data_IF_787945076201
#
_entry.id   IF_787945076201
#
_cell.length_a   1.000
_cell.length_b   1.000
_cell.length_c   1.000
_cell.angle_alpha   90.00
_cell.angle_beta   90.00
_cell.angle_gamma   90.00
#
_symmetry.space_group_name_H-M   'P 1'
#
loop_
_entity.id
_entity.type
_entity.pdbx_description
1 polymer ?
#
# COMPACT_ATOMS: atom_id res chain seq x y z
N UNK A 1 23.42 -8.91 -8.01
CA UNK A 1 22.69 -7.45 -8.30
C UNK A 1 21.00 -8.31 -8.78
N UNK A 2 19.99 -7.20 -8.44
CA UNK A 2 18.69 -7.17 -9.29
C UNK A 2 18.83 -6.43 -10.35
N UNK A 3 19.63 -5.74 -10.57
CA UNK A 3 19.50 -4.80 -11.85
C UNK A 3 19.62 -5.78 -12.96
N UNK A 4 18.84 -5.68 -14.26
CA UNK A 4 18.78 -6.02 -15.45
C UNK A 4 18.90 -5.06 -16.48
N UNK A 5 18.67 -5.44 -17.84
CA UNK A 5 18.60 -4.31 -18.84
C UNK A 5 17.38 -4.53 -19.43
N UNK A 6 16.24 -3.83 -19.75
CA UNK A 6 14.67 -3.85 -19.59
C UNK A 6 14.84 -4.05 -21.45
N UNK A 7 15.77 -3.48 -22.32
CA UNK A 7 15.96 -4.28 -23.69
C UNK A 7 16.78 -5.14 -24.34
N UNK A 8 16.96 -6.02 -23.08
CA UNK A 8 17.98 -7.12 -23.54
C UNK A 8 17.05 -8.11 -22.88
N UNK A 9 16.37 -8.29 -21.97
CA UNK A 9 15.52 -9.09 -21.35
C UNK A 9 14.16 -8.81 -20.60
N UNK A 10 13.37 -9.40 -19.87
CA UNK A 10 11.98 -9.13 -19.62
C UNK A 10 12.67 -9.48 -17.72
N UNK A 11 11.41 -9.34 -17.16
CA UNK A 11 11.76 -9.61 -15.78
C UNK A 11 11.69 -10.85 -15.29
N UNK A 12 10.85 -11.41 -16.48
CA UNK A 12 10.54 -12.93 -15.81
C UNK A 12 11.98 -13.94 -16.20
N UNK A 13 12.71 -13.88 -17.01
CA UNK A 13 14.10 -14.31 -17.41
C UNK A 13 15.19 -13.16 -16.46
N UNK A 14 14.72 -12.08 -16.05
CA UNK A 14 16.13 -11.71 -14.52
C UNK A 14 15.65 -12.17 -13.84
N UNK A 15 14.36 -12.95 -13.21
CA UNK A 15 13.73 -13.81 -12.24
C UNK A 15 14.64 -15.06 -12.22
N UNK A 16 14.34 -16.01 -13.19
CA UNK A 16 14.98 -16.87 -13.49
C UNK A 16 16.73 -17.13 -14.11
N UNK A 17 17.35 -16.04 -14.39
CA UNK A 17 18.72 -15.65 -14.14
C UNK A 17 19.47 -15.63 -12.72
N UNK A 18 18.62 -14.66 -11.87
CA UNK A 18 18.70 -14.80 -10.24
C UNK A 18 19.16 -15.80 -10.27
N UNK A 19 17.90 -16.84 -9.77
CA UNK A 19 17.37 -17.87 -9.14
C UNK A 19 18.47 -18.66 -9.75
N UNK A 20 19.35 -19.29 -11.06
CA UNK A 20 20.63 -19.90 -11.04
C UNK A 20 21.38 -19.43 -10.43
N UNK A 21 21.97 -18.32 -10.63
CA UNK A 21 23.09 -17.49 -10.36
C UNK A 21 22.87 -17.42 -8.58
N UNK A 22 21.72 -17.66 -7.68
CA UNK A 22 22.33 -17.95 -6.75
C UNK A 22 22.21 -19.43 -6.16
N UNK A 23 21.81 -20.62 -7.02
CA UNK A 23 22.25 -21.92 -6.95
C UNK A 23 23.72 -22.42 -7.32
N UNK A 24 24.11 -21.64 -8.11
CA UNK A 24 26.24 -21.56 -7.89
C UNK A 24 26.71 -20.60 -6.93
N UNK A 25 26.01 -20.41 -6.83
CA UNK A 25 26.94 -19.45 -5.68
C UNK A 25 27.09 -20.08 -4.17
N UNK A 26 25.73 -20.82 -4.17
CA UNK A 26 25.42 -21.92 -2.79
C UNK A 26 25.77 -22.96 -3.06
N UNK A 27 25.84 -23.77 -3.88
CA UNK A 27 26.54 -24.81 -3.97
C UNK A 27 27.69 -24.79 -4.92
N UNK A 28 28.47 -24.23 -5.70
CA UNK A 28 29.68 -24.40 -6.00
C UNK A 28 31.21 -23.54 -5.24
N UNK A 29 30.23 -22.08 -4.69
CA UNK A 29 30.89 -21.13 -3.78
C UNK A 29 30.52 -21.41 -2.37
N UNK A 30 29.87 -22.41 -2.23
CA UNK A 30 29.62 -22.33 -0.20
C UNK A 30 28.73 -21.14 0.20
N UNK A 31 28.51 -20.10 -0.69
CA UNK A 31 27.97 -18.71 0.34
C UNK A 31 26.66 -19.25 1.01
N UNK A 32 26.60 -18.96 2.17
CA UNK A 32 25.54 -18.79 2.96
C UNK A 32 24.77 -17.44 2.91
N UNK A 33 25.43 -16.19 2.81
CA UNK A 33 24.29 -15.37 2.61
C UNK A 33 24.15 -14.65 1.26
N UNK A 34 23.45 -14.37 0.74
CA UNK A 34 22.88 -13.68 -0.45
C UNK A 34 22.34 -12.58 -0.50
N UNK A 35 23.27 -11.33 -0.99
CA UNK A 35 22.73 -10.02 -0.50
C UNK A 35 22.05 -9.64 -2.29
N UNK A 36 20.63 -9.26 -1.86
CA UNK A 36 19.84 -8.68 -3.22
C UNK A 36 20.08 -7.18 -2.83
N UNK A 37 20.45 -6.64 -4.34
CA UNK A 37 20.78 -5.38 -4.01
C UNK A 37 20.26 -4.62 -5.59
N UNK A 38 19.66 -3.58 -5.40
CA UNK A 38 19.18 -2.63 -6.75
C UNK A 38 20.50 -1.58 -6.69
N UNK A 39 21.12 -1.78 -5.61
CA UNK A 39 21.95 -0.68 -5.64
C UNK A 39 23.01 -0.52 -7.22
N UNK A 40 23.45 0.81 -7.58
CA UNK A 40 24.50 0.53 -8.68
C UNK A 40 23.54 0.39 -9.91
N UNK A 41 22.19 0.83 -10.12
CA UNK A 41 21.26 1.20 -11.69
C UNK A 41 22.18 2.10 -12.45
N UNK A 42 22.43 1.70 -13.35
CA UNK A 42 22.51 2.92 -14.31
C UNK A 42 21.54 3.22 -15.59
N UNK A 43 21.86 4.42 -16.09
CA UNK A 43 21.30 4.55 -16.89
C UNK A 43 20.78 3.52 -18.13
N UNK A 44 19.34 3.87 -18.36
CA UNK A 44 18.87 2.34 -19.28
C UNK A 44 18.93 0.99 -18.74
N UNK A 45 19.29 1.21 -17.32
CA UNK A 45 18.72 -0.17 -16.77
C UNK A 45 17.38 -0.35 -15.41
N UNK A 46 17.16 -1.18 -15.43
CA UNK A 46 16.43 -1.16 -13.91
C UNK A 46 16.56 -2.21 -13.15
N UNK A 47 15.80 -2.59 -11.94
CA UNK A 47 15.87 -3.39 -10.98
C UNK A 47 14.29 -4.34 -11.26
N UNK A 48 14.72 -5.84 -10.99
CA UNK A 48 13.70 -6.36 -10.67
C UNK A 48 12.82 -6.17 -9.16
N UNK A 49 11.50 -5.45 -9.32
CA UNK A 49 11.18 -4.92 -8.06
C UNK A 49 11.09 -5.91 -6.64
N UNK A 50 11.70 -5.29 -5.46
CA UNK A 50 12.53 -6.02 -4.71
C UNK A 50 12.07 -7.32 -4.03
N UNK A 51 10.63 -7.26 -4.10
CA UNK A 51 9.26 -7.86 -3.22
C UNK A 51 9.58 -9.18 -4.12
N UNK A 52 9.44 -9.10 -5.56
CA UNK A 52 9.44 -9.72 -6.33
C UNK A 52 10.78 -11.16 -6.47
N UNK A 53 11.70 -10.29 -6.23
CA UNK A 53 12.80 -11.04 -6.21
C UNK A 53 13.16 -11.48 -5.19
N UNK A 54 12.66 -11.43 -4.00
CA UNK A 54 12.76 -11.77 -2.71
C UNK A 54 11.82 -13.09 -2.50
N UNK A 55 10.90 -13.29 -3.24
CA UNK A 55 9.43 -14.00 -3.30
C UNK A 55 10.06 -15.42 -3.91
N UNK A 56 10.46 -14.92 -5.59
CA UNK A 56 11.00 -15.84 -6.32
C UNK A 56 11.88 -16.53 -5.99
N UNK A 57 13.20 -15.69 -5.46
CA UNK A 57 14.38 -16.99 -4.86
C UNK A 57 14.06 -17.43 -3.54
N UNK A 58 13.15 -17.16 -2.69
CA UNK A 58 12.82 -17.60 -1.91
C UNK A 58 12.33 -19.32 -1.73
N UNK A 59 11.11 -19.23 -3.20
CA UNK A 59 10.59 -20.19 -3.71
C UNK A 59 11.39 -21.00 -4.52
N UNK A 60 12.31 -20.43 -5.36
CA UNK A 60 13.14 -21.06 -6.08
C UNK A 60 14.26 -22.05 -5.13
N UNK A 61 14.73 -21.39 -4.04
CA UNK A 61 15.45 -22.42 -3.30
C UNK A 61 14.80 -23.45 -2.57
N UNK A 62 13.68 -22.96 -2.02
CA UNK A 62 12.95 -24.26 -1.32
C UNK A 62 12.69 -25.55 -2.46
N UNK A 63 12.67 -24.95 -3.55
CA UNK A 63 12.31 -26.59 -4.82
C UNK A 63 13.52 -26.52 -5.37
N UNK A 64 14.89 -26.03 -5.07
CA UNK A 64 15.98 -26.78 -5.06
C UNK A 64 16.66 -27.33 -3.62
N UNK A 65 16.02 -27.86 -2.90
CA UNK A 65 16.39 -27.91 -1.71
C UNK A 65 17.68 -27.15 -0.90
N UNK A 66 17.60 -25.66 -1.36
CA UNK A 66 18.86 -25.15 -0.72
C UNK A 66 18.33 -24.05 0.04
N UNK A 67 16.76 -23.76 0.23
CA UNK A 67 16.79 -22.43 1.18
C UNK A 67 17.29 -22.56 2.34
N UNK A 68 17.96 -23.63 3.32
CA UNK A 68 18.01 -23.67 4.58
C UNK A 68 19.74 -23.17 4.58
N UNK A 69 20.37 -23.50 3.33
CA UNK A 69 22.02 -23.48 2.99
C UNK A 69 22.25 -21.81 3.40
N UNK A 70 21.02 -21.08 3.07
CA UNK A 70 21.59 -19.80 2.52
C UNK A 70 20.67 -18.39 3.17
N UNK A 71 20.92 -17.38 3.97
CA UNK A 71 20.16 -16.32 4.01
C UNK A 71 20.13 -15.30 3.03
N UNK A 72 19.08 -14.76 2.98
CA UNK A 72 18.40 -13.82 1.95
C UNK A 72 18.46 -12.56 2.69
N UNK A 73 19.14 -11.27 2.02
CA UNK A 73 19.38 -10.41 2.70
C UNK A 73 19.32 -9.16 1.89
N UNK A 74 18.08 -8.08 1.72
CA UNK A 74 17.28 -6.97 0.96
C UNK A 74 18.10 -5.59 1.23
N UNK A 75 18.95 -5.69 0.34
CA UNK A 75 19.33 -4.15 -0.01
C UNK A 75 18.59 -3.26 -1.00
N UNK A 76 17.32 -2.93 -0.62
CA UNK A 76 16.81 -2.01 -1.63
C UNK A 76 16.18 -0.56 -1.22
N UNK A 77 16.18 0.67 -2.62
CA UNK A 77 15.74 1.65 -2.07
C UNK A 77 13.90 1.64 -2.17
N UNK A 78 13.38 0.50 -2.66
CA UNK A 78 12.09 0.60 -2.48
C UNK A 78 10.84 0.63 -1.19
N UNK A 79 12.14 -0.38 -0.03
CA UNK A 79 11.38 -0.39 1.48
C UNK A 79 11.61 0.75 1.72
N UNK A 80 10.35 1.40 2.25
CA UNK A 80 10.00 2.73 2.26
C UNK A 80 9.43 2.73 4.06
N UNK A 81 8.27 1.84 4.79
CA UNK A 81 7.68 1.72 5.49
C UNK A 81 8.14 0.33 6.31
N UNK A 82 6.98 0.65 7.11
CA UNK A 82 6.76 -1.11 8.17
C UNK A 82 6.09 -2.18 7.13
N UNK A 83 4.99 -1.89 6.61
CA UNK A 83 4.48 -2.84 5.41
C UNK A 83 5.71 -3.48 4.02
N UNK A 84 6.42 -2.35 3.69
CA UNK A 84 7.32 -2.75 2.81
C UNK A 84 8.40 -4.00 4.12
N UNK A 85 8.49 -3.74 4.68
CA UNK A 85 9.33 -4.72 5.51
C UNK A 85 8.98 -5.61 6.18
N UNK A 86 7.76 -5.40 6.79
CA UNK A 86 6.39 -6.87 7.15
C UNK A 86 6.27 -7.79 5.53
N UNK A 87 5.99 -7.37 4.54
CA UNK A 87 6.04 -8.20 3.63
C UNK A 87 7.43 -8.96 2.77
N UNK A 88 8.07 -8.29 2.93
CA UNK A 88 9.87 -8.67 2.53
C UNK A 88 10.24 -9.89 3.38
N UNK A 89 9.99 -9.75 4.56
CA UNK A 89 10.38 -10.61 5.37
C UNK A 89 9.17 -12.06 5.52
N UNK A 90 7.77 -11.81 5.18
CA UNK A 90 7.40 -12.78 5.40
C UNK A 90 6.98 -13.80 3.99
N UNK A 91 7.66 -12.92 2.61
CA UNK A 91 8.33 -13.60 1.53
C UNK A 91 9.66 -14.30 1.34
N UNK A 92 10.17 -14.28 2.51
CA UNK A 92 11.60 -14.94 2.92
C UNK A 92 12.96 -13.98 3.27
N UNK A 93 12.97 -12.60 3.17
CA UNK A 93 14.09 -11.88 3.65
C UNK A 93 14.17 -12.32 5.19
N UNK A 94 15.69 -12.49 5.36
CA UNK A 94 16.27 -12.37 6.52
C UNK A 94 16.62 -11.46 7.24
N UNK A 95 17.19 -10.15 6.60
CA UNK A 95 17.75 -8.96 7.05
C UNK A 95 16.96 -8.07 5.90
N UNK A 96 16.64 -7.02 6.23
CA UNK A 96 16.76 -5.96 5.17
C UNK A 96 17.43 -4.29 5.78
N UNK A 97 17.89 -3.85 4.43
CA UNK A 97 18.70 -2.50 4.71
C UNK A 97 17.86 -1.48 3.53
N UNK A 98 16.76 -0.39 3.93
CA UNK A 98 16.70 0.39 3.37
C UNK A 98 17.43 1.51 3.32
N UNK A 99 18.19 1.50 2.42
CA UNK A 99 19.25 1.98 1.69
C UNK A 99 18.70 3.59 1.60
N UNK A 100 17.79 3.81 0.69
CA UNK A 100 17.64 5.11 0.34
C UNK A 100 16.61 6.19 1.16
N UNK A 101 15.60 5.06 2.11
CA UNK A 101 14.94 5.92 3.07
C UNK A 101 15.88 6.06 4.03
N UNK A 102 17.19 5.23 4.79
CA UNK A 102 18.29 5.87 5.60
C UNK A 102 18.37 7.22 4.96
N UNK A 103 18.79 6.96 3.68
CA UNK A 103 19.92 8.19 3.15
C UNK A 103 18.63 9.59 3.45
N UNK A 104 17.81 9.50 2.98
CA UNK A 104 16.72 10.51 3.35
C UNK A 104 16.33 10.95 4.93
N UNK A 105 16.59 9.93 5.61
CA UNK A 105 16.39 10.32 7.16
C UNK A 105 17.59 11.28 7.13
N UNK A 106 18.75 11.10 6.98
CA UNK A 106 20.20 11.89 7.28
C UNK A 106 19.83 13.04 6.61
N UNK A 107 19.58 12.92 4.88
CA UNK A 107 19.23 14.69 4.32
C UNK A 107 18.23 15.19 5.04
N UNK A 108 17.24 14.37 5.98
CA UNK A 108 16.23 15.59 6.56
C UNK A 108 16.67 16.35 7.89
N UNK A 109 17.48 15.64 8.60
CA UNK A 109 18.26 15.33 9.86
C UNK A 109 19.11 16.99 9.93
N UNK A 110 20.09 16.55 8.58
CA UNK A 110 20.89 17.93 8.39
C UNK A 110 20.21 18.91 7.84
N UNK A 111 19.29 19.30 7.18
CA UNK A 111 18.41 20.70 7.06
C UNK A 111 17.50 20.76 8.10
N UNK A 112 17.32 20.22 9.13
CA UNK A 112 16.48 20.25 10.04
C UNK A 112 17.30 20.40 11.43
N UNK A 113 18.26 20.93 11.49
CA UNK A 113 18.90 21.22 12.95
C UNK A 113 17.91 21.88 14.09
N UNK A 114 17.60 22.35 14.13
CA UNK A 114 16.25 22.91 15.07
C UNK A 114 15.39 21.99 15.80
N UNK A 115 15.31 20.29 15.37
CA UNK A 115 14.72 19.40 15.49
C UNK A 115 16.09 18.81 16.56
N UNK A 116 17.00 19.05 16.76
CA UNK A 116 17.61 18.84 18.00
C UNK A 116 18.84 16.91 17.81
N UNK A 117 18.09 16.56 16.33
CA UNK A 117 18.22 15.09 16.79
C UNK A 117 20.12 14.96 15.56
N UNK A 118 20.76 14.21 16.22
CA UNK A 118 21.93 13.45 15.20
C UNK A 118 21.55 13.24 14.32
N UNK A 119 22.67 12.95 12.78
CA UNK A 119 21.69 11.66 11.88
C UNK A 119 21.75 10.36 12.60
N UNK A 120 22.95 9.64 13.41
CA UNK A 120 22.42 8.83 14.11
C UNK A 120 21.25 8.21 14.80
N UNK A 121 21.19 9.52 15.60
CA UNK A 121 19.81 9.26 16.31
C UNK A 121 18.40 9.00 15.18
N UNK A 122 18.86 10.12 14.52
CA UNK A 122 17.49 10.08 13.73
C UNK A 122 17.13 8.72 13.03
N UNK A 123 18.32 8.03 12.32
CA UNK A 123 18.70 7.30 11.63
C UNK A 123 17.93 5.90 12.56
N UNK A 124 18.72 5.26 13.93
CA UNK A 124 17.87 5.14 14.65
C UNK A 124 16.48 4.79 15.11
N UNK A 125 16.39 6.05 15.61
CA UNK A 125 14.79 6.48 15.50
C UNK A 125 13.98 5.63 14.44
N UNK A 126 13.80 6.06 12.85
CA UNK A 126 13.65 5.39 11.85
C UNK A 126 14.03 3.99 11.88
N UNK A 127 14.72 3.54 12.43
CA UNK A 127 15.05 1.74 12.69
C UNK A 127 14.15 1.06 13.73
N UNK A 128 13.90 1.94 14.74
CA UNK A 128 12.90 1.81 16.17
C UNK A 128 11.76 1.63 15.70
N UNK A 129 11.20 2.91 14.63
CA UNK A 129 9.42 2.93 13.97
C UNK A 129 9.52 1.53 13.08
N UNK A 130 10.30 1.33 12.36
CA UNK A 130 10.12 0.31 11.61
C UNK A 130 10.01 -0.88 12.25
N UNK A 131 11.25 -1.41 13.24
CA UNK A 131 11.11 -2.68 13.77
C UNK A 131 9.56 -2.87 15.32
N UNK A 132 9.43 -1.51 15.25
CA UNK A 132 7.97 -1.19 16.49
C UNK A 132 6.66 -1.61 15.66
N UNK A 133 6.52 -1.22 13.91
CA UNK A 133 5.67 -1.79 12.95
C UNK A 133 5.39 -2.94 12.79
N UNK A 134 6.54 -3.39 12.45
CA UNK A 134 6.83 -4.69 12.21
C UNK A 134 6.27 -5.84 13.83
N UNK A 135 6.34 -5.60 14.83
CA UNK A 135 6.09 -6.43 16.05
C UNK A 135 4.33 -5.84 16.25
N UNK A 136 4.09 -4.97 15.98
CA UNK A 136 2.53 -4.21 16.01
C UNK A 136 2.01 -5.69 14.81
N UNK A 137 2.28 -5.44 13.48
CA UNK A 137 1.86 -6.36 12.93
C UNK A 137 1.99 -7.81 12.70
N UNK A 138 2.83 -8.60 13.45
CA UNK A 138 2.92 -10.00 13.86
C UNK A 138 2.00 -10.20 15.25
N UNK A 139 2.31 -8.75 16.18
CA UNK A 139 1.12 -9.21 17.41
C UNK A 139 0.05 -9.29 16.82
N UNK A 140 -0.85 -8.92 15.76
CA UNK A 140 -2.08 -8.54 15.29
C UNK A 140 -2.30 -10.02 14.68
N UNK A 141 -1.42 -10.52 13.89
CA UNK A 141 -1.40 -11.90 13.33
C UNK A 141 -1.47 -12.65 14.47
N UNK A 142 -0.79 -12.72 15.27
CA UNK A 142 -0.54 -14.00 16.43
C UNK A 142 0.57 -14.32 16.50
N UNK A 143 1.64 -14.22 15.95
CA UNK A 143 2.87 -14.75 15.09
C UNK A 143 4.14 -14.12 15.83
N UNK A 144 4.82 -14.71 17.42
CA UNK A 144 5.67 -14.26 18.30
C UNK A 144 7.28 -14.53 17.73
N UNK A 145 7.24 -15.02 16.68
CA UNK A 145 9.03 -15.29 16.35
C UNK A 145 8.95 -14.95 14.48
N UNK A 146 10.65 -14.44 14.38
CA UNK A 146 10.35 -14.06 13.35
C UNK A 146 11.04 -15.07 12.59
N UNK A 147 11.20 -16.37 12.61
CA UNK A 147 10.69 -17.59 11.92
C UNK A 147 9.73 -18.16 11.86
N UNK A 148 8.84 -17.61 12.56
CA UNK A 148 7.36 -18.29 12.32
C UNK A 148 6.62 -17.42 11.18
N UNK A 149 6.99 -16.24 11.32
CA UNK A 149 6.56 -15.23 10.68
C UNK A 149 6.88 -15.08 8.80
N UNK A 150 8.13 -15.62 8.25
CA UNK A 150 8.69 -15.67 7.41
C UNK A 150 7.95 -17.08 6.76
N UNK A 151 7.85 -16.88 5.36
CA UNK A 151 6.66 -18.20 4.72
C UNK A 151 5.53 -17.90 5.55
N UNK A 152 5.22 -17.41 6.45
CA UNK A 152 3.65 -17.35 6.69
C UNK A 152 2.35 -17.78 6.07
N UNK A 153 2.67 -16.88 4.47
CA UNK A 153 1.21 -16.63 3.81
C UNK A 153 0.48 -15.79 4.18
N UNK A 154 0.40 -15.24 5.01
CA UNK A 154 -1.00 -14.32 5.59
C UNK A 154 -1.12 -12.90 5.00
N UNK A 155 -0.65 -12.89 3.98
CA UNK A 155 -0.90 -11.78 3.17
C UNK A 155 -1.55 -12.18 1.90
N UNK A 156 -2.82 -11.19 1.05
CA UNK A 156 -3.50 -11.31 -0.16
C UNK A 156 -3.24 -10.98 -0.80
N UNK A 157 -3.07 -10.91 -2.22
CA UNK A 157 -2.30 -10.18 -2.82
C UNK A 157 -3.95 -9.65 -4.04
N UNK A 158 -3.63 -8.26 -4.14
CA UNK A 158 -4.53 -7.92 -5.23
C UNK A 158 -4.05 -7.12 -6.18
N UNK A 159 -4.37 -7.25 -7.60
CA UNK A 159 -3.99 -6.90 -8.76
C UNK A 159 -2.72 -7.16 -9.04
N UNK A 160 -2.23 -8.57 -9.06
CA UNK A 160 -1.47 -9.09 -9.91
C UNK A 160 -1.73 -10.78 -10.46
N UNK A 161 -1.38 -10.57 -11.88
CA UNK A 161 -1.88 -11.91 -12.23
C UNK A 161 -1.01 -13.39 -11.55
N UNK A 162 -1.76 -14.34 -12.28
CA UNK A 162 -0.97 -15.56 -11.51
C UNK A 162 0.14 -16.03 -12.14
N UNK A 163 0.56 -15.61 -13.91
CA UNK A 163 1.85 -15.97 -13.98
C UNK A 163 3.10 -15.54 -13.18
N UNK A 164 2.48 -13.69 -11.92
CA UNK A 164 3.42 -13.19 -11.43
C UNK A 164 3.12 -14.28 -10.04
N UNK A 165 2.00 -14.23 -9.49
CA UNK A 165 2.17 -15.10 -8.03
C UNK A 165 2.29 -16.28 -7.66
N UNK A 166 2.01 -16.89 -8.84
CA UNK A 166 2.58 -18.66 -8.87
C UNK A 166 4.06 -18.67 -8.92
N UNK A 167 4.75 -17.57 -9.44
CA UNK A 167 6.21 -17.92 -9.02
C UNK A 167 6.78 -16.98 -8.12
N UNK A 168 6.12 -16.09 -7.53
CA UNK A 168 6.81 -15.48 -6.73
C UNK A 168 6.03 -14.98 -5.49
N UNK A 169 5.16 -15.71 -5.27
CA UNK A 169 4.25 -15.52 -4.12
C UNK A 169 3.28 -16.73 -3.57
N UNK A 170 4.10 -18.14 -4.05
CA UNK A 170 3.19 -19.53 -4.03
C UNK A 170 2.33 -19.57 -2.51
N UNK A 171 1.22 -19.73 -3.52
CA UNK A 171 0.42 -20.50 -2.13
C UNK A 171 -0.38 -18.98 -1.27
N UNK A 172 0.16 -18.07 -1.53
CA UNK A 172 -0.60 -16.84 -1.34
C UNK A 172 -2.02 -16.62 -2.41
N UNK A 173 -3.21 -16.32 -1.17
CA UNK A 173 -4.74 -16.01 -1.66
C UNK A 173 -4.42 -14.59 -2.79
N UNK A 174 -4.86 -15.01 -4.01
CA UNK A 174 -4.99 -13.82 -4.46
C UNK A 174 -6.58 -13.37 -4.87
N UNK A 175 -7.02 -12.56 -4.35
CA UNK A 175 -8.22 -11.70 -4.02
C UNK A 175 -8.50 -11.53 -6.00
N UNK A 176 -7.92 -10.49 -7.07
CA UNK A 176 -8.25 -9.83 -7.84
C UNK A 176 -7.09 -9.97 -8.53
N UNK A 177 -7.27 -10.39 -9.69
CA UNK A 177 -6.47 -10.33 -11.05
C UNK A 177 -5.68 -8.96 -11.38
N UNK A 178 -4.74 -8.86 -11.81
CA UNK A 178 -4.20 -7.28 -12.58
C UNK A 178 -2.85 -7.96 -13.35
N UNK A 179 -1.86 -7.22 -12.88
CA UNK A 179 -0.64 -6.73 -13.68
C UNK A 179 -0.05 -8.35 -13.97
N UNK A 180 0.39 -8.48 -14.87
CA UNK A 180 1.43 -9.38 -15.16
C UNK A 180 2.92 -8.83 -15.30
N UNK A 181 3.98 -9.99 -16.23
CA UNK A 181 4.93 -9.35 -15.95
C UNK A 181 5.53 -7.88 -17.04
N UNK A 182 4.68 -7.84 -17.76
CA UNK A 182 4.80 -7.23 -19.25
C UNK A 182 3.99 -5.80 -18.39
N UNK A 183 2.98 -5.59 -17.75
CA UNK A 183 2.13 -4.18 -17.19
C UNK A 183 3.61 -3.46 -15.96
N UNK A 184 3.96 -4.55 -15.35
CA UNK A 184 5.03 -4.02 -14.54
C UNK A 184 6.36 -3.64 -15.22
N UNK A 185 6.58 -4.21 -16.26
CA UNK A 185 7.90 -3.52 -17.11
C UNK A 185 7.21 -2.37 -17.56
N UNK A 186 6.04 -1.81 -18.16
CA UNK A 186 6.19 -1.26 -18.48
C UNK A 186 5.68 -0.07 -17.59
N UNK A 187 5.73 0.13 -16.00
CA UNK A 187 5.58 1.27 -14.92
C UNK A 187 7.22 0.85 -14.72
N UNK A 188 7.63 0.28 -14.94
CA UNK A 188 9.15 0.18 -14.46
C UNK A 188 10.40 1.15 -15.90
N UNK A 189 9.47 1.21 -16.76
CA UNK A 189 9.98 1.98 -18.22
C UNK A 189 9.45 3.60 -17.76
N UNK A 190 7.93 2.99 -17.75
CA UNK A 190 7.86 5.01 -16.90
C UNK A 190 8.41 5.67 -15.73
N UNK A 191 8.70 5.09 -15.08
CA UNK A 191 10.22 5.29 -14.27
C UNK A 191 11.06 6.06 -14.12
N UNK A 192 12.03 5.46 -15.45
CA UNK A 192 13.06 6.01 -16.01
C UNK A 192 12.40 7.26 -16.96
N UNK A 193 11.91 7.53 -17.59
CA UNK A 193 11.59 8.76 -18.33
C UNK A 193 11.05 9.58 -17.38
N UNK A 194 10.95 9.80 -16.22
CA UNK A 194 9.92 10.89 -15.69
C UNK A 194 11.48 11.64 -14.94
N UNK A 195 12.42 11.83 -15.00
CA UNK A 195 13.25 12.39 -14.42
C UNK A 195 12.82 13.61 -13.05
N UNK A 196 12.07 14.08 -13.09
CA UNK A 196 10.92 14.99 -12.33
C UNK A 196 10.43 14.21 -11.44
N UNK A 197 10.31 13.23 -11.07
CA UNK A 197 9.98 11.96 -9.99
C UNK A 197 11.13 12.53 -9.33
N UNK A 198 12.45 12.53 -9.30
CA UNK A 198 13.07 12.77 -8.35
C UNK A 198 13.34 13.66 -7.33
N UNK A 199 12.42 15.06 -7.48
CA UNK A 199 12.03 15.52 -5.98
C UNK A 199 10.76 15.06 -5.42
N UNK A 200 11.65 14.91 -4.08
CA UNK A 200 10.65 14.61 -3.58
C UNK A 200 9.12 14.87 -2.81
N UNK A 201 8.47 14.92 -3.90
CA UNK A 201 7.20 16.07 -3.62
C UNK A 201 6.65 14.93 -2.63
N UNK A 202 5.78 15.95 -1.87
CA UNK A 202 5.19 15.59 -0.79
C UNK A 202 3.61 15.51 -1.77
N UNK A 203 3.41 14.30 -2.15
CA UNK A 203 2.21 13.79 -3.05
C UNK A 203 0.67 13.86 -2.37
N UNK A 204 0.66 14.67 -0.95
CA UNK A 204 -0.48 14.81 -0.52
C UNK A 204 -1.03 13.49 0.41
N UNK A 205 -0.53 11.93 -0.21
CA UNK A 205 -1.32 10.82 -0.05
C UNK A 205 -2.10 10.68 1.65
N UNK A 206 -1.67 11.27 2.20
CA UNK A 206 -2.08 10.95 3.69
C UNK A 206 -2.39 12.17 4.55
N UNK A 207 -2.19 13.56 3.90
CA UNK A 207 -2.60 14.86 4.54
C UNK A 207 -2.82 15.67 3.04
N UNK A 208 -4.01 16.01 3.10
CA UNK A 208 -4.17 16.98 2.07
C UNK A 208 -3.40 17.95 1.82
N UNK A 209 -2.39 18.32 0.61
CA UNK A 209 -1.95 19.18 0.55
C UNK A 209 -2.74 19.94 -0.96
N UNK A 210 -2.89 21.29 -1.20
CA UNK A 210 -3.09 22.28 -2.19
C UNK A 210 -1.91 21.79 -3.56
N UNK A 211 -3.03 21.51 -4.68
CA UNK A 211 -2.14 21.10 -5.90
C UNK A 211 -1.57 19.92 -5.88
N UNK A 212 -1.86 19.06 -5.05
CA UNK A 212 -1.47 17.44 -5.14
C UNK A 212 -2.27 16.47 -4.98
N UNK A 213 -2.43 15.37 -4.19
CA UNK A 213 -3.17 14.24 -4.80
C UNK A 213 -4.32 14.59 -4.23
N UNK A 214 -5.86 14.19 -4.57
CA UNK A 214 -7.13 14.85 -4.79
C UNK A 214 -7.53 13.73 -3.56
N UNK A 215 -8.09 14.25 -2.18
CA UNK A 215 -8.82 13.61 -1.29
C UNK A 215 -10.72 13.70 -1.33
N UNK A 216 -11.49 13.37 -0.96
CA UNK A 216 -12.68 12.83 -1.23
C UNK A 216 -13.23 13.64 -0.08
N UNK A 217 -12.46 13.59 0.70
CA UNK A 217 -13.05 14.61 2.14
C UNK A 217 -11.43 15.79 2.10
N UNK A 218 -12.02 16.79 1.44
CA UNK A 218 -10.92 17.60 1.30
C UNK A 218 -11.44 18.85 2.19
N UNK A 219 -10.10 19.75 2.81
CA UNK A 219 -10.70 20.59 3.63
C UNK A 219 -11.63 21.54 3.39
N UNK A 220 -12.07 21.95 2.34
CA UNK A 220 -13.17 22.68 1.62
C UNK A 220 -14.48 21.86 1.63
N UNK A 221 -14.47 20.41 1.51
CA UNK A 221 -16.01 19.85 1.97
C UNK A 221 -16.10 19.73 3.45
N UNK A 222 -15.29 19.48 3.95
CA UNK A 222 -15.72 19.69 5.74
C UNK A 222 -15.95 20.68 6.17
N UNK A 223 -15.62 21.91 5.86
CA UNK A 223 -15.88 22.93 6.38
C UNK A 223 -17.27 23.32 5.49
N UNK A 224 -17.63 23.34 4.24
CA UNK A 224 -19.00 23.52 3.38
C UNK A 224 -20.19 22.58 4.58
N UNK A 225 -19.66 21.24 4.73
CA UNK A 225 -20.63 20.31 5.46
C UNK A 225 -21.02 21.04 7.33
N UNK A 226 -19.58 21.30 7.80
CA UNK A 226 -20.40 21.65 9.21
C UNK A 226 -20.99 23.30 9.00
N UNK A 227 -20.67 23.97 8.18
CA UNK A 227 -21.11 25.12 7.99
C UNK A 227 -22.70 24.55 7.66
N UNK A 228 -22.72 23.86 6.85
CA UNK A 228 -24.19 23.23 6.52
C UNK A 228 -25.26 23.12 7.64
N UNK A 229 -24.59 21.67 8.82
CA UNK A 229 -25.07 21.66 9.46
C UNK A 229 -25.46 22.50 10.78
N UNK A 230 -24.29 23.45 11.18
CA UNK A 230 -24.47 24.23 12.37
C UNK A 230 -25.58 25.73 11.82
N UNK A 231 -25.61 26.18 10.69
CA UNK A 231 -26.68 26.99 9.87
C UNK A 231 -27.90 26.53 10.59
N UNK A 232 -28.22 25.00 9.76
CA UNK A 232 -29.45 24.81 9.46
C UNK A 232 -30.08 25.21 7.74
N UNK A 233 -29.45 26.23 7.23
CA UNK A 233 -29.80 26.56 6.06
C UNK A 233 -29.75 25.65 4.93
N UNK A 234 -30.92 25.59 3.98
CA UNK A 234 -30.87 25.02 3.36
C UNK A 234 -30.06 25.76 1.75
N UNK A 235 -29.40 26.61 1.79
CA UNK A 235 -28.96 27.17 0.73
C UNK A 235 -27.35 26.62 0.85
N UNK A 236 -27.01 26.80 2.17
CA UNK A 236 -25.16 26.17 2.76
C UNK A 236 -25.26 24.49 2.46
N UNK A 237 -26.75 23.84 2.95
CA UNK A 237 -26.52 21.91 2.42
C UNK A 237 -26.18 22.47 0.77
N UNK A 238 -27.30 22.89 0.09
CA UNK A 238 -26.98 23.32 -1.56
C UNK A 238 -25.63 23.72 -2.50
N UNK A 239 -24.49 24.76 -1.53
CA UNK A 239 -23.49 24.87 -1.60
C UNK A 239 -22.28 23.26 -1.35
N UNK A 240 -22.59 22.96 -0.26
CA UNK A 240 -22.10 21.45 0.08
C UNK A 240 -22.17 20.52 -0.86
N UNK A 241 -23.68 20.24 -1.50
CA UNK A 241 -23.80 19.30 -2.50
C UNK A 241 -23.15 19.76 -3.25
N UNK A 242 -23.36 20.56 -4.38
CA UNK A 242 -22.61 21.11 -5.16
C UNK A 242 -20.90 20.93 -5.49
N UNK A 243 -20.40 21.19 -4.55
CA UNK A 243 -18.96 21.11 -4.33
C UNK A 243 -18.75 19.25 -4.22
N UNK A 244 -19.62 18.50 -4.02
CA UNK A 244 -19.45 17.14 -3.96
C UNK A 244 -19.52 16.49 -5.29
N UNK A 245 -20.40 17.37 -5.98
CA UNK A 245 -21.12 17.25 -7.57
C UNK A 245 -19.73 17.90 -8.77
N UNK A 246 -19.19 18.84 -8.70
CA UNK A 246 -18.36 19.41 -9.06
C UNK A 246 -16.88 19.12 -8.88
N UNK A 247 -16.28 17.88 -8.01
CA UNK A 247 -15.19 17.73 -7.71
C UNK A 247 -14.42 17.22 -8.76
N UNK A 248 -13.19 16.23 -8.95
CA UNK A 248 -13.18 15.65 -9.35
C UNK A 248 -13.81 14.45 -9.04
N UNK A 249 -13.63 13.40 -10.30
CA UNK A 249 -13.91 11.59 -9.74
C UNK A 249 -13.17 11.02 -9.17
N UNK A 250 -12.89 10.61 -8.01
CA UNK A 250 -12.35 9.83 -7.06
C UNK A 250 -12.26 8.43 -6.82
N UNK A 251 -12.97 7.97 -6.98
CA UNK A 251 -13.78 7.12 -6.43
C UNK A 251 -14.88 6.37 -7.60
N UNK A 252 -14.98 4.90 -7.47
CA UNK A 252 -15.60 3.79 -8.86
C UNK A 252 -16.90 4.40 -8.49
N UNK A 253 -17.62 4.49 -7.73
CA UNK A 253 -18.79 5.16 -7.64
C UNK A 253 -19.35 6.56 -8.01
N UNK A 254 -18.13 7.29 -7.96
CA UNK A 254 -18.15 8.50 -8.55
C UNK A 254 -18.68 8.71 -10.27
N UNK A 255 -18.53 7.16 -10.98
CA UNK A 255 -19.06 7.12 -11.93
C UNK A 255 -20.42 6.37 -12.34
N UNK A 256 -21.09 6.51 -11.27
CA UNK A 256 -22.18 6.03 -11.35
C UNK A 256 -22.89 7.14 -11.56
N UNK A 257 -23.96 6.77 -12.98
CA UNK A 257 -25.00 7.50 -12.94
C UNK A 257 -26.52 7.65 -12.26
N UNK A 258 -26.67 8.14 -10.96
CA UNK A 258 -28.52 7.36 -11.18
C UNK A 258 -29.14 8.00 -12.28
N UNK A 259 -30.17 7.41 -12.70
CA UNK A 259 -31.04 7.27 -14.08
C UNK A 259 -31.59 8.88 -13.59
N UNK A 260 -31.47 9.47 -14.97
CA UNK A 260 -32.72 11.30 -14.60
C UNK A 260 -33.89 10.78 -14.77
N UNK A 261 -34.88 10.29 -13.52
CA UNK A 261 -36.19 10.25 -14.02
C UNK A 261 -36.91 10.93 -14.65
N UNK A 262 -36.67 12.21 -14.85
CA UNK A 262 -37.52 12.97 -15.82
C UNK A 262 -37.26 12.71 -17.24
N UNK A 263 -36.02 11.91 -17.84
CA UNK A 263 -35.59 11.77 -19.20
C UNK A 263 -35.65 10.40 -19.36
N UNK A 264 -36.16 9.33 -18.75
CA UNK A 264 -36.53 8.12 -19.08
C UNK A 264 -38.08 7.49 -19.03
N UNK A 265 -37.90 8.16 -20.84
CA UNK A 265 -38.91 7.62 -21.22
C UNK A 265 -39.58 6.20 -21.00
N UNK A 266 -40.61 5.87 -20.00
CA UNK A 266 -40.96 4.52 -19.13
C UNK A 266 -41.41 4.18 -18.01
N UNK A 267 -40.33 4.93 -17.30
CA UNK A 267 -40.20 4.50 -15.54
C UNK A 267 -41.69 4.51 -15.24
N UNK A 268 -42.10 2.94 -15.19
CA UNK A 268 -43.61 2.95 -14.09
C UNK A 268 -43.05 3.40 -12.66
N UNK A 269 -44.01 4.33 -12.33
CA UNK A 269 -43.62 4.81 -11.08
C UNK A 269 -44.49 3.91 -10.10
N UNK A 270 -43.66 3.70 -9.13
CA UNK A 270 -44.58 2.57 -8.44
C UNK A 270 -44.64 3.56 -7.44
N UNK A 271 -46.55 2.98 -6.73
CA UNK A 271 -47.17 3.00 -5.81
C UNK A 271 -46.15 3.32 -4.59
N UNK A 272 -46.85 4.75 -4.02
CA UNK A 272 -45.70 5.14 -2.67
C UNK A 272 -45.79 3.99 -1.57
N UNK A 273 -46.65 3.41 -1.59
CA UNK A 273 -46.98 2.00 -0.47
C UNK A 273 -46.43 0.96 -0.79
N UNK A 274 -45.76 0.54 -1.47
CA UNK A 274 -44.46 0.10 -2.26
C UNK A 274 -43.11 0.58 -1.86
N UNK A 275 -42.73 1.48 -1.58
CA UNK A 275 -41.68 2.57 -1.44
C UNK A 275 -41.01 1.51 0.14
N UNK A 276 -39.76 1.32 0.31
CA UNK A 276 -39.49 0.83 1.33
C UNK A 276 -39.28 1.89 2.59
N UNK A 277 -39.71 1.79 3.67
CA UNK A 277 -40.39 2.68 4.67
C UNK A 277 -38.78 3.06 5.65
N UNK A 278 -38.86 3.98 6.00
CA UNK A 278 -38.09 4.73 6.55
C UNK A 278 -36.87 3.81 7.40
N UNK A 279 -37.74 3.13 8.07
CA UNK A 279 -37.84 2.42 9.12
C UNK A 279 -36.55 1.02 8.80
N UNK A 280 -37.10 0.08 7.50
CA UNK A 280 -36.37 -0.60 6.82
C UNK A 280 -35.17 -0.05 6.58
N UNK A 281 -35.15 1.05 6.08
CA UNK A 281 -33.70 1.72 5.20
C UNK A 281 -32.86 1.64 6.53
N UNK A 282 -33.28 2.03 7.37
CA UNK A 282 -32.29 2.57 8.51
C UNK A 282 -31.61 0.79 9.25
N UNK A 283 -32.70 0.07 9.11
CA UNK A 283 -31.90 -1.24 9.75
C UNK A 283 -31.05 -1.94 8.98
N UNK A 284 -30.45 -1.37 7.89
CA UNK A 284 -29.39 -1.53 6.57
C UNK A 284 -27.70 -0.82 6.77
N UNK A 285 -28.44 0.48 8.12
CA UNK A 285 -27.36 0.77 7.92
C UNK A 285 -26.69 0.42 9.23
N UNK A 286 -24.89 0.29 9.41
CA UNK A 286 -24.09 -0.63 10.26
C UNK A 286 -22.88 0.24 10.76
N UNK A 287 -23.88 0.23 12.08
CA UNK A 287 -22.32 1.26 13.19
C UNK A 287 -21.12 0.14 13.57
N UNK A 288 -19.65 0.69 13.29
CA UNK A 288 -18.62 -0.39 14.10
C UNK A 288 -18.79 0.07 15.37
N UNK A 289 -18.40 -0.84 16.03
CA UNK A 289 -17.88 -1.06 17.19
C UNK A 289 -16.65 -0.06 17.68
N UNK A 290 -16.80 1.34 18.34
CA UNK A 290 -15.55 1.78 18.76
C UNK A 290 -15.05 1.77 19.96
N UNK A 291 -13.51 1.51 20.31
CA UNK A 291 -13.00 1.94 22.00
C UNK A 291 -13.57 3.40 22.41
N UNK A 292 -13.47 3.96 23.54
CA UNK A 292 -14.13 4.94 24.15
C UNK A 292 -12.59 5.92 24.52
N UNK A 293 -11.25 5.41 24.14
CA UNK A 293 -10.58 5.85 24.02
C UNK A 293 -9.61 6.21 22.01
N UNK A 294 -10.67 5.96 21.27
CA UNK A 294 -10.69 6.58 20.39
C UNK A 294 -11.90 7.38 19.65
N UNK A 295 -12.76 7.41 20.63
CA UNK A 295 -13.73 8.89 20.46
C UNK A 295 -14.04 9.28 21.83
N UNK A 296 -14.37 10.34 21.99
CA UNK A 296 -15.48 11.06 22.64
C UNK A 296 -15.55 10.62 23.61
N UNK A 297 -16.46 10.50 24.97
CA UNK A 297 -17.64 9.79 25.93
C UNK A 297 -19.05 10.41 25.09
N UNK A 298 -18.96 11.81 24.88
CA UNK A 298 -20.34 12.55 24.22
C UNK A 298 -20.25 11.60 22.65
N UNK A 299 -19.65 11.62 21.64
CA UNK A 299 -19.69 11.24 20.35
C UNK A 299 -20.24 9.83 20.68
N UNK A 300 -19.68 8.70 21.43
CA UNK A 300 -19.73 7.35 21.88
C UNK A 300 -21.12 7.11 22.28
N UNK A 301 -21.73 7.86 22.91
CA UNK A 301 -22.94 8.28 23.72
C UNK A 301 -24.01 8.33 22.55
N UNK A 302 -23.70 9.47 22.04
CA UNK A 302 -24.94 9.52 20.74
C UNK A 302 -24.95 8.58 20.07
N UNK A 303 -23.52 7.71 19.05
CA UNK A 303 -23.95 6.78 18.44
C UNK A 303 -24.75 5.78 19.22
N UNK A 304 -24.58 5.68 20.24
CA UNK A 304 -24.90 4.33 21.06
C UNK A 304 -26.68 4.75 21.26
N UNK A 305 -26.96 6.02 21.40
CA UNK A 305 -28.52 6.06 21.59
C UNK A 305 -29.06 6.27 20.11
N UNK A 306 -28.35 6.85 19.48
CA UNK A 306 -29.14 6.94 17.87
C UNK A 306 -29.43 5.45 17.48
N UNK A 307 -28.29 4.29 17.61
CA UNK A 307 -28.46 2.92 17.27
C UNK A 307 -30.07 2.45 17.90
N UNK A 308 -29.88 2.44 19.59
CA UNK A 308 -30.54 2.02 20.06
C UNK A 308 -32.29 2.61 20.08
N UNK A 309 -32.63 3.77 19.43
CA UNK A 309 -33.57 4.21 19.29
C UNK A 309 -33.99 4.08 17.88
N UNK A 310 -33.29 3.52 16.71
CA UNK A 310 -33.49 2.80 15.34
C UNK A 310 -33.81 1.55 15.72
#
# INVERSE_FOLDING_TARGET
>A
STVFDLNEIGIEDALINLGKIAEIEIEKKSKSILLLTDRDIKKGQSAIPSILAVGYLHHYLIEKGLRLKASIITVSGEIRDSHDVACHIAYGASAIWPYVALDRVRILSEKKPDVGLSVSEAQENYRKALNNGLLKIMSKMGICTISSYRGSELFEIIGLNNEVTDKCFKFSKVRTLGYGYKEIEKLLNKFEEDEEMITANNGGYYKHKKGAEKHITSPDVVLKLQKAVRSGEREKWEEYVKTIEDREKVQIRDLFLLPNISTIDNISTIDIGKVESNENIYKKFIVSSMSLGALSEEAHQSLAIAMNNL
#
